data_IF_261321014653
#
_entry.id   IF_261321014653
#
_cell.length_a   1.000
_cell.length_b   1.000
_cell.length_c   1.000
_cell.angle_alpha   90.00
_cell.angle_beta   90.00
_cell.angle_gamma   90.00
#
_symmetry.space_group_name_H-M   'P 1'
#
loop_
_entity.id
_entity.type
_entity.pdbx_description
1 polymer ?
#
# COMPACT_ATOMS: atom_id res chain seq x y z
N UNK A 1 10.92 12.06 -4.41
CA UNK A 1 10.34 12.16 -3.29
C UNK A 1 8.67 11.20 -4.25
N UNK A 2 8.03 11.71 -5.26
CA UNK A 2 6.82 11.76 -5.62
C UNK A 2 7.08 10.03 -6.13
N UNK A 3 8.07 9.47 -6.73
CA UNK A 3 8.45 8.54 -7.35
C UNK A 3 8.52 6.93 -6.19
N UNK A 4 8.68 7.61 -4.95
CA UNK A 4 8.95 6.52 -3.60
C UNK A 4 7.76 5.94 -3.39
N UNK A 5 6.86 6.94 -3.01
CA UNK A 5 5.91 7.22 -3.09
C UNK A 5 4.80 6.45 -3.88
N UNK A 6 4.83 6.33 -5.22
CA UNK A 6 4.07 6.22 -6.09
C UNK A 6 4.15 4.44 -6.32
N UNK A 7 5.59 4.54 -6.06
CA UNK A 7 6.40 3.28 -6.33
C UNK A 7 5.80 2.31 -4.86
N UNK A 8 5.66 2.52 -3.63
CA UNK A 8 4.82 2.14 -2.44
C UNK A 8 3.39 1.80 -2.86
N UNK A 9 2.75 2.40 -3.72
CA UNK A 9 1.01 2.77 -3.49
C UNK A 9 0.88 1.78 -4.38
N UNK A 10 1.79 1.37 -5.77
CA UNK A 10 1.87 0.49 -6.98
C UNK A 10 2.23 -0.56 -6.22
N UNK A 11 2.69 -1.28 -5.62
CA UNK A 11 3.43 -2.63 -4.81
C UNK A 11 1.47 -2.72 -3.62
N UNK A 12 1.80 -1.73 -2.87
CA UNK A 12 0.06 -2.44 -2.24
C UNK A 12 -1.47 -2.13 -3.23
N UNK A 13 -1.43 -1.36 -3.80
CA UNK A 13 -2.48 -1.49 -5.05
C UNK A 13 -2.20 -2.88 -5.94
N UNK A 14 -1.30 -3.06 -6.33
CA UNK A 14 -0.80 -4.90 -7.03
C UNK A 14 -1.11 -5.77 -6.22
N UNK A 15 -0.88 -5.92 -4.70
CA UNK A 15 -1.40 -7.01 -3.87
C UNK A 15 -3.46 -7.02 -4.12
N UNK A 16 -3.74 -5.73 -3.56
CA UNK A 16 -5.03 -5.93 -3.84
C UNK A 16 -5.63 -6.56 -5.21
N UNK A 17 -5.51 -6.32 -6.33
CA UNK A 17 -5.71 -6.55 -7.64
C UNK A 17 -5.32 -8.00 -8.16
N UNK A 18 -4.55 -8.49 -7.08
CA UNK A 18 -4.05 -10.31 -7.99
C UNK A 18 -4.96 -11.31 -6.95
N UNK A 19 -5.22 -10.62 -5.55
CA UNK A 19 -6.37 -11.58 -4.74
C UNK A 19 -7.72 -11.37 -5.28
N UNK A 20 -8.54 -12.52 -5.52
CA UNK A 20 -9.65 -12.35 -6.41
C UNK A 20 -10.81 -11.72 -5.22
N UNK A 21 -10.54 -12.46 -4.00
CA UNK A 21 -11.05 -11.97 -2.81
C UNK A 21 -10.34 -11.63 -1.87
N UNK A 22 -10.48 -10.03 -1.70
CA UNK A 22 -9.73 -9.40 -0.15
C UNK A 22 -10.17 -9.95 0.83
N UNK A 23 -9.49 -10.03 1.65
CA UNK A 23 -10.11 -10.55 2.92
C UNK A 23 -9.74 -9.49 3.89
N UNK A 24 -10.08 -9.19 4.93
CA UNK A 24 -10.64 -8.24 5.86
C UNK A 24 -8.67 -7.93 6.47
N UNK A 25 -7.82 -9.66 6.48
CA UNK A 25 -6.31 -9.42 6.82
C UNK A 25 -5.54 -8.35 5.81
N UNK A 26 -6.18 -8.45 4.29
CA UNK A 26 -5.60 -8.53 3.39
C UNK A 26 -5.20 -6.65 3.56
N UNK A 27 -6.56 -5.96 3.62
CA UNK A 27 -7.00 -4.45 3.83
C UNK A 27 -6.10 -4.49 4.78
N UNK A 28 -5.96 -4.87 5.81
CA UNK A 28 -4.97 -4.25 7.40
C UNK A 28 -4.01 -4.36 7.17
N UNK A 29 -2.93 -5.05 6.58
CA UNK A 29 -1.94 -5.37 6.05
C UNK A 29 -1.62 -3.63 5.00
N UNK A 30 -2.18 -4.09 4.10
CA UNK A 30 -2.22 -2.38 2.83
C UNK A 30 -2.71 -1.56 3.30
N UNK A 31 -3.39 -1.10 4.39
CA UNK A 31 -3.32 0.04 5.15
C UNK A 31 -2.29 0.45 5.75
N UNK A 32 -1.50 -0.76 6.59
CA UNK A 32 -0.52 -0.52 7.54
C UNK A 32 0.58 -0.15 6.26
N UNK A 33 0.89 -0.77 5.27
CA UNK A 33 1.91 -0.52 4.57
C UNK A 33 1.75 1.39 3.99
N UNK A 34 0.26 1.66 3.20
CA UNK A 34 -0.07 2.88 3.11
C UNK A 34 0.78 3.95 4.35
N UNK A 35 0.16 3.73 5.41
CA UNK A 35 0.28 4.43 6.55
C UNK A 35 1.66 4.72 6.79
N UNK A 36 2.52 3.43 6.50
CA UNK A 36 4.33 3.75 6.55
C UNK A 36 4.64 4.67 5.38
N UNK A 37 4.33 4.14 3.87
CA UNK A 37 4.99 4.89 3.03
C UNK A 37 4.38 6.26 3.04
N UNK A 38 2.96 7.10 3.33
CA UNK A 38 2.70 8.32 3.94
C UNK A 38 4.18 9.19 5.01
N UNK A 39 4.41 8.22 6.10
CA UNK A 39 5.30 8.62 6.80
C UNK A 39 6.84 8.94 6.95
N UNK A 40 7.02 7.87 5.49
CA UNK A 40 8.42 8.13 4.96
C UNK A 40 8.40 8.83 3.97
N UNK A 41 7.35 9.95 3.61
CA UNK A 41 7.69 10.71 2.67
C UNK A 41 7.29 12.20 3.36
N UNK A 42 7.04 12.38 4.31
CA UNK A 42 7.39 13.07 5.37
C UNK A 42 5.66 13.88 5.18
N UNK A 43 4.49 13.35 4.95
CA UNK A 43 3.36 14.05 4.69
C UNK A 43 2.43 13.56 6.06
#
# INVERSE_FOLDING_TARGET
MLDNLSKSFQDVLGKFRRTGKLTEADIKEGTREVRRALLEADV
#
